data_IF_720197597690
#
_entry.id   IF_720197597690
#
_cell.length_a   1.000
_cell.length_b   1.000
_cell.length_c   1.000
_cell.angle_alpha   90.00
_cell.angle_beta   90.00
_cell.angle_gamma   90.00
#
_symmetry.space_group_name_H-M   'P 1'
#
loop_
_entity.id
_entity.type
_entity.pdbx_description
1 polymer ?
#
# COMPACT_ATOMS: atom_id res chain seq x y z
N UNK A 1 -30.56 -26.18 23.75
CA UNK A 1 -28.95 -26.91 24.14
C UNK A 1 -28.70 -25.89 25.60
N UNK A 2 -29.19 -24.86 25.57
CA UNK A 2 -28.94 -23.80 26.55
C UNK A 2 -29.11 -24.18 27.64
N UNK A 3 -30.53 -24.32 27.66
CA UNK A 3 -31.48 -24.88 28.59
C UNK A 3 -31.05 -26.10 29.31
N UNK A 4 -30.86 -27.03 28.74
CA UNK A 4 -30.41 -28.41 28.83
C UNK A 4 -29.21 -28.22 29.87
N UNK A 5 -28.03 -27.75 28.99
CA UNK A 5 -26.78 -27.25 29.59
C UNK A 5 -27.28 -26.84 31.05
N UNK A 6 -27.97 -25.64 31.36
CA UNK A 6 -28.15 -25.09 32.13
C UNK A 6 -28.69 -26.55 33.14
N UNK A 7 -29.57 -26.42 32.99
CA UNK A 7 -30.39 -27.78 33.88
C UNK A 7 -29.42 -28.61 34.64
N UNK A 8 -28.53 -29.30 33.75
CA UNK A 8 -27.52 -30.44 34.67
C UNK A 8 -26.49 -29.63 35.39
N UNK A 9 -25.72 -28.33 34.88
CA UNK A 9 -25.39 -27.54 35.56
C UNK A 9 -25.88 -27.69 37.12
N UNK A 10 -27.21 -26.89 36.96
CA UNK A 10 -27.82 -26.33 38.26
C UNK A 10 -28.25 -27.99 38.80
N UNK A 11 -28.38 -29.03 38.42
CA UNK A 11 -28.39 -30.27 38.99
C UNK A 11 -27.27 -30.54 39.70
N UNK A 12 -25.76 -30.91 39.12
CA UNK A 12 -24.92 -30.55 39.83
C UNK A 12 -24.63 -29.46 41.47
N UNK A 13 -25.01 -28.42 41.26
CA UNK A 13 -25.03 -27.19 42.26
C UNK A 13 -26.03 -27.77 42.95
N UNK A 14 -27.15 -28.41 43.26
CA UNK A 14 -28.20 -29.09 44.10
C UNK A 14 -27.38 -30.19 44.52
N UNK A 15 -26.12 -30.72 44.00
CA UNK A 15 -26.01 -31.94 44.98
C UNK A 15 -26.59 -33.40 44.31
N UNK A 16 -27.36 -33.18 43.34
CA UNK A 16 -28.51 -34.51 42.37
C UNK A 16 -27.69 -34.64 41.69
N UNK A 17 -26.29 -34.40 41.59
CA UNK A 17 -25.81 -35.45 39.69
C UNK A 17 -23.91 -35.34 40.94
N UNK A 18 -23.59 -36.08 40.82
CA UNK A 18 -21.94 -35.61 40.85
C UNK A 18 -21.70 -35.01 39.63
N UNK A 19 -20.36 -34.36 40.19
CA UNK A 19 -19.46 -33.79 39.05
C UNK A 19 -19.42 -34.55 37.76
N UNK A 20 -18.62 -35.67 37.84
CA UNK A 20 -18.53 -36.62 36.46
C UNK A 20 -19.99 -37.07 36.13
N UNK A 21 -20.66 -37.64 36.46
CA UNK A 21 -21.98 -37.50 36.03
C UNK A 21 -22.69 -36.44 34.86
N UNK A 22 -22.73 -35.31 35.58
CA UNK A 22 -22.81 -34.39 34.85
C UNK A 22 -22.00 -33.89 33.78
N UNK A 23 -20.49 -34.04 33.67
CA UNK A 23 -19.41 -34.08 32.66
C UNK A 23 -19.62 -35.32 31.62
N UNK A 24 -20.22 -36.28 32.02
CA UNK A 24 -20.81 -37.32 30.67
C UNK A 24 -22.03 -36.84 30.20
N UNK A 25 -22.92 -36.58 30.87
CA UNK A 25 -24.37 -35.83 30.47
C UNK A 25 -23.87 -34.24 29.05
N UNK A 26 -22.84 -33.50 29.53
CA UNK A 26 -22.67 -32.46 29.00
C UNK A 26 -21.78 -33.09 27.93
N UNK A 27 -20.85 -33.94 27.93
CA UNK A 27 -20.30 -34.46 26.76
C UNK A 27 -21.51 -35.15 25.52
N UNK A 28 -22.36 -36.21 26.23
CA UNK A 28 -23.61 -36.27 25.64
C UNK A 28 -24.18 -35.70 24.69
N UNK A 29 -24.59 -34.22 25.07
CA UNK A 29 -25.49 -33.09 24.83
C UNK A 29 -24.35 -32.52 23.62
N UNK A 30 -22.79 -32.51 23.83
CA UNK A 30 -22.01 -32.24 22.45
C UNK A 30 -22.19 -32.46 21.57
N UNK A 31 -22.17 -34.18 21.79
CA UNK A 31 -22.22 -35.06 20.14
C UNK A 31 -23.72 -35.18 19.39
N UNK A 32 -24.27 -35.22 20.46
CA UNK A 32 -25.92 -35.21 19.77
C UNK A 32 -25.85 -34.09 18.87
N UNK A 33 -25.86 -33.10 19.25
CA UNK A 33 -25.41 -31.59 19.06
C UNK A 33 -25.05 -31.40 17.71
N UNK A 34 -23.47 -32.25 17.91
CA UNK A 34 -22.81 -32.12 16.53
C UNK A 34 -23.18 -33.26 15.87
N UNK A 35 -23.71 -33.91 15.28
CA UNK A 35 -24.54 -35.12 15.31
C UNK A 35 -25.74 -34.60 13.88
N UNK A 36 -26.03 -33.43 14.87
CA UNK A 36 -27.32 -32.72 14.09
C UNK A 36 -26.82 -32.02 13.43
N UNK A 37 -25.92 -31.29 13.83
CA UNK A 37 -25.27 -30.20 13.01
C UNK A 37 -24.58 -30.41 12.01
N UNK A 38 -23.95 -31.90 11.79
CA UNK A 38 -23.28 -32.58 10.52
C UNK A 38 -24.19 -32.87 9.70
N UNK A 39 -25.92 -33.90 10.40
CA UNK A 39 -26.64 -34.47 9.45
C UNK A 39 -27.60 -32.79 8.91
N UNK A 40 -27.35 -31.85 9.30
CA UNK A 40 -27.93 -30.29 8.59
C UNK A 40 -26.72 -30.11 7.56
N UNK A 41 -25.94 -30.07 7.53
CA UNK A 41 -24.62 -29.17 7.20
C UNK A 41 -24.94 -30.37 5.43
N UNK A 42 -24.68 -32.00 5.61
CA UNK A 42 -24.82 -32.73 4.65
C UNK A 42 -26.16 -32.62 3.80
N UNK A 43 -27.46 -32.23 4.15
CA UNK A 43 -28.11 -31.85 3.58
C UNK A 43 -28.01 -30.52 2.28
N UNK A 44 -26.97 -29.94 2.62
CA UNK A 44 -26.86 -28.59 1.87
C UNK A 44 -25.45 -29.06 1.09
N UNK A 45 -24.68 -29.90 0.70
CA UNK A 45 -23.73 -30.34 0.55
C UNK A 45 -22.06 -30.38 0.69
N UNK A 46 -22.10 -30.41 2.38
CA UNK A 46 -21.32 -30.73 2.76
C UNK A 46 -20.93 -31.95 3.41
N UNK A 47 -21.52 -33.40 2.60
CA UNK A 47 -20.95 -34.59 2.85
C UNK A 47 -19.23 -35.12 2.59
N UNK A 48 -18.41 -34.46 2.44
CA UNK A 48 -17.03 -34.46 2.67
C UNK A 48 -16.60 -33.58 3.76
N UNK A 49 -16.68 -33.61 5.07
CA UNK A 49 -16.01 -32.57 5.81
C UNK A 49 -15.41 -33.59 6.79
N UNK A 50 -14.10 -33.00 7.24
CA UNK A 50 -13.50 -33.78 8.14
C UNK A 50 -14.15 -33.18 9.74
N UNK A 51 -13.84 -33.60 10.72
CA UNK A 51 -14.43 -33.28 12.03
C UNK A 51 -13.62 -32.17 12.56
N UNK A 52 -12.34 -31.93 12.48
CA UNK A 52 -11.49 -30.80 12.46
C UNK A 52 -12.08 -29.83 11.81
N UNK A 53 -12.93 -29.45 10.43
CA UNK A 53 -13.31 -28.38 9.81
C UNK A 53 -15.03 -28.28 10.56
N UNK A 54 -15.46 -29.58 10.85
CA UNK A 54 -16.89 -29.37 11.32
C UNK A 54 -16.50 -28.41 12.56
N UNK A 55 -15.54 -29.04 13.41
CA UNK A 55 -15.38 -28.47 14.88
C UNK A 55 -15.13 -27.23 14.89
N UNK A 56 -14.42 -26.70 13.75
CA UNK A 56 -14.13 -25.17 12.88
C UNK A 56 -15.02 -24.36 13.14
N UNK A 57 -16.31 -24.65 12.38
CA UNK A 57 -17.11 -24.22 12.00
C UNK A 57 -17.89 -24.13 12.96
N UNK A 58 -18.32 -24.93 13.74
CA UNK A 58 -19.25 -24.53 15.02
C UNK A 58 -18.39 -23.88 15.80
N UNK A 59 -17.48 -24.00 16.02
CA UNK A 59 -16.31 -22.62 17.12
C UNK A 59 -16.75 -21.72 16.49
N UNK A 60 -16.81 -20.78 15.62
CA UNK A 60 -17.03 -20.02 14.79
C UNK A 60 -18.88 -19.34 14.25
N UNK A 61 -19.51 -20.04 15.07
CA UNK A 61 -21.14 -19.83 14.98
C UNK A 61 -21.59 -20.00 13.33
N UNK A 62 -20.72 -20.76 12.18
CA UNK A 62 -21.32 -21.23 11.12
C UNK A 62 -22.48 -22.34 11.24
N UNK A 63 -23.58 -21.68 10.61
CA UNK A 63 -25.14 -22.11 10.78
C UNK A 63 -25.77 -22.87 9.58
N UNK A 64 -26.18 -23.83 9.26
CA UNK A 64 -26.32 -24.22 7.89
C UNK A 64 -27.65 -22.72 7.27
N UNK A 65 -28.44 -21.85 8.19
CA UNK A 65 -28.78 -20.94 7.59
C UNK A 65 -28.21 -19.89 6.95
N UNK A 66 -26.68 -19.39 7.78
CA UNK A 66 -26.04 -18.42 7.12
C UNK A 66 -25.20 -19.25 6.25
N UNK A 67 -25.44 -20.06 5.91
CA UNK A 67 -24.44 -20.69 4.43
C UNK A 67 -25.56 -20.64 3.54
N UNK A 68 -27.27 -20.89 3.65
CA UNK A 68 -28.37 -20.36 2.63
C UNK A 68 -28.39 -19.13 2.21
N UNK A 69 -28.09 -18.54 3.43
CA UNK A 69 -28.21 -16.57 2.95
C UNK A 69 -26.88 -16.48 1.83
N UNK A 70 -25.80 -16.75 2.45
CA UNK A 70 -24.54 -16.74 1.49
C UNK A 70 -24.69 -16.83 0.22
N UNK A 71 -25.68 -18.17 -0.15
CA UNK A 71 -25.80 -18.88 -1.41
C UNK A 71 -27.04 -18.42 -2.04
N UNK A 72 -27.93 -17.51 -1.40
CA UNK A 72 -29.22 -16.97 -2.00
C UNK A 72 -28.04 -14.98 -2.36
N UNK A 73 -27.31 -14.57 -1.86
CA UNK A 73 -26.21 -13.64 -2.73
C UNK A 73 -24.84 -14.50 -3.67
N UNK A 74 -25.20 -15.34 -4.33
CA UNK A 74 -24.34 -15.66 -5.26
C UNK A 74 -22.91 -16.37 -4.56
N UNK A 75 -23.28 -16.81 -3.24
CA UNK A 75 -21.46 -17.30 -2.81
C UNK A 75 -22.13 -18.79 -1.94
N UNK A 76 -22.63 -19.38 -3.45
CA UNK A 76 -22.89 -21.00 -2.88
C UNK A 76 -21.56 -21.71 -3.06
N UNK A 77 -21.41 -23.16 -2.51
CA UNK A 77 -20.03 -23.83 -2.67
C UNK A 77 -18.93 -23.67 -1.85
N UNK A 78 -18.74 -22.35 -0.92
CA UNK A 78 -18.13 -22.23 -0.13
C UNK A 78 -17.33 -23.29 0.70
N UNK A 79 -16.02 -23.38 0.45
CA UNK A 79 -15.19 -24.30 1.46
C UNK A 79 -15.47 -23.92 3.20
N UNK A 80 -15.79 -24.91 3.66
CA UNK A 80 -14.98 -24.62 5.18
C UNK A 80 -14.06 -23.26 5.85
N UNK A 81 -12.85 -23.49 4.97
CA UNK A 81 -12.04 -22.40 5.42
C UNK A 81 -12.60 -21.03 4.74
N UNK A 82 -13.38 -20.88 3.56
CA UNK A 82 -14.09 -19.68 3.27
C UNK A 82 -15.11 -19.42 4.43
N UNK A 83 -15.77 -19.89 4.76
CA UNK A 83 -17.02 -19.44 5.25
C UNK A 83 -16.19 -19.09 6.77
N UNK A 84 -15.45 -20.02 7.47
CA UNK A 84 -14.88 -18.95 8.55
C UNK A 84 -14.55 -17.85 7.93
N UNK A 85 -13.27 -17.19 7.49
CA UNK A 85 -13.30 -16.54 6.45
C UNK A 85 -14.17 -15.14 6.41
N UNK A 86 -15.34 -15.59 6.27
CA UNK A 86 -16.04 -14.90 6.03
C UNK A 86 -16.90 -14.13 7.44
N UNK A 87 -17.28 -15.19 8.10
CA UNK A 87 -17.54 -14.80 9.19
C UNK A 87 -16.65 -14.52 10.42
N UNK A 88 -15.07 -14.73 10.30
CA UNK A 88 -14.40 -14.04 11.30
C UNK A 88 -14.33 -11.94 10.78
N UNK A 89 -14.47 -11.79 9.19
CA UNK A 89 -14.42 -10.98 9.09
C UNK A 89 -15.39 -10.32 9.00
N UNK A 90 -16.59 -10.58 9.54
CA UNK A 90 -17.58 -9.52 9.68
C UNK A 90 -18.55 -9.84 8.42
N UNK A 91 -18.40 -10.66 7.56
CA UNK A 91 -18.88 -10.51 6.15
C UNK A 91 -20.34 -10.94 6.14
N UNK A 92 -21.33 -10.18 6.46
CA UNK A 92 -23.29 -10.52 6.20
C UNK A 92 -23.43 -10.48 4.46
N UNK A 93 -24.50 -11.31 4.43
CA UNK A 93 -25.31 -11.43 3.32
C UNK A 93 -25.84 -10.39 3.20
N UNK A 94 -26.59 -9.37 4.25
CA UNK A 94 -26.84 -8.35 3.37
C UNK A 94 -26.03 -7.14 2.69
N UNK A 95 -24.85 -7.05 3.71
CA UNK A 95 -23.68 -6.37 3.12
C UNK A 95 -23.59 -6.74 1.46
N UNK A 96 -23.15 -8.36 1.41
CA UNK A 96 -22.67 -8.65 0.20
C UNK A 96 -23.34 -8.21 -0.68
N UNK A 97 -25.18 -8.49 -0.68
CA UNK A 97 -25.76 -8.19 -1.25
C UNK A 97 -26.03 -6.51 -1.91
N UNK A 98 -25.50 -5.35 -0.63
CA UNK A 98 -25.46 -4.09 -1.13
C UNK A 98 -24.55 -3.42 -1.89
N UNK A 99 -23.57 -4.25 -2.33
CA UNK A 99 -22.68 -4.19 -3.36
C UNK A 99 -22.32 -5.25 -4.73
N UNK A 100 -22.78 -6.12 -4.35
CA UNK A 100 -22.66 -7.22 -5.36
C UNK A 100 -23.32 -6.98 -7.00
N UNK A 101 -23.88 -6.19 -6.97
CA UNK A 101 -24.99 -5.34 -8.14
C UNK A 101 -23.91 -4.04 -8.84
N UNK A 102 -23.10 -4.11 -7.92
CA UNK A 102 -22.02 -2.73 -8.69
C UNK A 102 -21.02 -3.03 -9.14
N UNK A 103 -20.80 -4.82 -9.47
CA UNK A 103 -19.66 -5.26 -10.16
C UNK A 103 -20.46 -6.37 -11.14
N UNK A 104 -19.53 -6.48 -12.11
CA UNK A 104 -19.75 -7.45 -13.78
C UNK A 104 -18.88 -8.96 -13.17
N UNK A 105 -18.41 -8.77 -11.99
CA UNK A 105 -17.35 -9.85 -11.37
C UNK A 105 -17.84 -10.26 -10.25
N UNK A 106 -17.61 -11.13 -9.83
CA UNK A 106 -18.02 -11.38 -8.63
C UNK A 106 -16.76 -11.18 -7.51
N UNK A 107 -17.63 -10.57 -6.30
CA UNK A 107 -16.75 -10.08 -5.53
C UNK A 107 -15.71 -11.55 -4.62
N UNK A 108 -13.88 -11.41 -4.84
CA UNK A 108 -13.76 -12.81 -3.78
C UNK A 108 -13.64 -12.75 -2.23
N UNK A 109 -13.81 -13.69 -1.39
CA UNK A 109 -13.85 -13.98 -0.20
C UNK A 109 -12.97 -12.95 0.60
N UNK A 110 -11.59 -13.12 0.12
CA UNK A 110 -10.93 -12.19 0.98
C UNK A 110 -11.18 -10.66 0.18
N UNK A 111 -11.64 -10.31 -0.48
CA UNK A 111 -11.87 -8.93 -0.99
C UNK A 111 -13.18 -8.15 -0.31
N UNK A 112 -14.06 -9.22 0.05
CA UNK A 112 -15.35 -9.41 0.81
C UNK A 112 -14.98 -8.58 2.20
N UNK A 113 -13.85 -9.53 3.12
CA UNK A 113 -13.30 -9.08 4.23
C UNK A 113 -12.66 -7.65 4.43
N UNK A 114 -12.02 -7.63 3.08
CA UNK A 114 -11.30 -5.75 2.70
C UNK A 114 -12.32 -5.33 2.71
N UNK A 115 -13.06 -5.42 2.24
CA UNK A 115 -14.20 -3.84 2.10
C UNK A 115 -14.82 -3.71 3.35
N UNK A 116 -15.13 -4.83 4.28
CA UNK A 116 -15.74 -4.56 5.34
C UNK A 116 -14.87 -3.95 6.47
N UNK A 117 -13.63 -4.50 6.52
CA UNK A 117 -12.75 -3.94 7.60
C UNK A 117 -12.07 -2.30 7.16
N UNK A 118 -12.15 -2.44 5.94
CA UNK A 118 -12.10 -0.86 5.66
C UNK A 118 -12.89 -0.39 5.51
N UNK A 119 -14.35 -1.03 5.94
CA UNK A 119 -15.24 0.14 5.99
C UNK A 119 -16.00 0.91 4.71
N UNK A 120 -16.09 0.05 3.62
CA UNK A 120 -16.41 0.13 1.98
C UNK A 120 -17.97 -0.12 2.36
N UNK A 121 -18.68 1.28 1.88
CA UNK A 121 -19.83 1.62 1.53
C UNK A 121 -20.14 1.56 -0.08
N UNK A 122 -21.76 1.36 -0.29
CA UNK A 122 -21.91 1.33 -1.96
C UNK A 122 -21.26 2.26 -2.71
N UNK A 123 -21.70 3.65 -1.77
CA UNK A 123 -21.87 4.96 -2.25
C UNK A 123 -20.27 5.28 -2.85
N UNK A 124 -19.41 4.48 -2.11
CA UNK A 124 -17.77 4.97 -2.28
C UNK A 124 -17.67 4.25 -3.53
N UNK A 125 -18.03 3.41 -4.03
CA UNK A 125 -18.36 2.23 -5.09
C UNK A 125 -18.41 3.24 -6.65
N UNK A 126 -20.33 3.34 -6.16
CA UNK A 126 -20.56 4.11 -7.31
C UNK A 126 -19.89 5.72 -7.57
N UNK A 127 -19.87 6.50 -6.56
CA UNK A 127 -19.01 7.84 -6.84
C UNK A 127 -17.62 7.80 -7.60
N UNK A 128 -16.83 6.02 -7.61
CA UNK A 128 -15.84 5.73 -8.29
C UNK A 128 -16.36 5.13 -9.82
N UNK A 129 -17.07 5.40 -10.30
CA UNK A 129 -18.18 4.55 -11.55
C UNK A 129 -18.36 6.25 -12.03
N UNK A 130 -19.17 7.23 -11.39
CA UNK A 130 -19.17 8.59 -11.58
C UNK A 130 -18.31 9.22 -12.21
N UNK A 131 -16.99 9.11 -11.13
CA UNK A 131 -15.61 9.47 -11.61
C UNK A 131 -15.00 8.99 -13.28
N UNK A 132 -15.84 8.07 -13.90
CA UNK A 132 -15.27 7.37 -15.24
C UNK A 132 -14.79 6.20 -14.88
N UNK A 133 -14.52 5.43 -13.89
CA UNK A 133 -13.93 4.21 -13.84
C UNK A 133 -15.19 3.39 -13.93
N UNK A 134 -16.53 2.92 -15.03
CA UNK A 134 -17.52 1.98 -14.69
C UNK A 134 -16.80 0.65 -14.44
N UNK A 135 -15.95 0.38 -14.86
CA UNK A 135 -15.61 -1.06 -14.63
C UNK A 135 -14.64 -1.72 -13.32
N UNK A 136 -14.86 -0.48 -12.74
CA UNK A 136 -13.78 -0.78 -11.38
C UNK A 136 -14.34 -2.25 -10.93
N UNK A 137 -12.88 -3.26 -10.63
CA UNK A 137 -12.87 -4.27 -10.30
C UNK A 137 -12.77 -4.05 -8.45
N UNK A 138 -13.66 -5.54 -7.92
CA UNK A 138 -13.32 -5.28 -6.62
C UNK A 138 -12.11 -5.24 -6.06
N UNK A 139 -11.20 -5.76 -6.52
CA UNK A 139 -9.49 -5.85 -6.20
C UNK A 139 -9.26 -4.64 -6.50
N UNK A 140 -9.91 -3.61 -6.97
CA UNK A 140 -9.33 -1.93 -7.27
C UNK A 140 -9.94 -1.57 -6.19
N UNK A 141 -11.19 -1.96 -5.63
CA UNK A 141 -11.51 -0.63 -4.70
C UNK A 141 -10.47 -1.03 -3.32
N UNK A 142 -10.72 -2.75 -3.17
CA UNK A 142 -9.44 -2.92 -1.93
C UNK A 142 -8.62 -2.89 -1.69
N UNK A 143 -8.01 -2.02 -3.00
CA UNK A 143 -6.68 -1.50 -2.82
C UNK A 143 -7.03 -0.18 -2.86
N UNK A 144 -7.88 0.54 -3.23
CA UNK A 144 -8.18 2.27 -3.35
C UNK A 144 -8.40 2.19 -1.48
N UNK A 145 -8.90 1.54 -1.08
CA UNK A 145 -9.67 1.90 0.80
C UNK A 145 -8.32 1.56 1.27
N UNK A 146 -7.49 0.17 0.83
CA UNK A 146 -6.33 -0.22 1.84
C UNK A 146 -5.22 1.28 1.87
N UNK A 147 -5.17 1.51 0.87
CA UNK A 147 -4.15 3.12 0.94
C UNK A 147 -4.70 4.22 1.48
N UNK A 148 -5.83 4.04 1.63
CA UNK A 148 -6.98 4.95 2.33
C UNK A 148 -7.07 6.06 1.41
N UNK A 149 -7.17 5.81 0.03
CA UNK A 149 -7.51 6.84 -1.12
C UNK A 149 -9.05 7.22 -0.85
N UNK A 150 -9.36 8.55 -0.48
CA UNK A 150 -10.96 9.17 -0.56
C UNK A 150 -11.39 9.42 -2.51
N UNK A 151 -12.78 9.42 -2.17
CA UNK A 151 -13.17 10.54 -3.43
C UNK A 151 -12.72 11.87 -4.07
N UNK A 152 -12.83 12.33 -2.73
CA UNK A 152 -11.78 13.72 -2.83
C UNK A 152 -10.56 13.86 -3.46
N UNK A 153 -9.80 12.92 -3.09
CA UNK A 153 -8.56 12.25 -3.13
C UNK A 153 -8.73 12.33 -4.86
N UNK A 154 -9.33 10.99 -5.60
CA UNK A 154 -9.44 10.88 -6.77
C UNK A 154 -10.26 12.02 -7.62
N UNK A 155 -11.18 13.06 -6.79
CA UNK A 155 -11.51 14.16 -7.94
C UNK A 155 -10.09 15.22 -8.17
N UNK A 156 -9.60 15.10 -7.02
CA UNK A 156 -8.96 16.48 -6.88
C UNK A 156 -7.58 16.02 -7.75
N UNK A 157 -6.77 14.67 -7.91
CA UNK A 157 -6.09 13.67 -9.01
C UNK A 157 -6.12 13.93 -10.57
N UNK A 158 -7.72 14.05 -10.55
CA UNK A 158 -7.66 13.99 -12.18
C UNK A 158 -8.36 15.56 -12.34
N UNK A 159 -8.69 15.95 -12.00
CA UNK A 159 -8.80 17.89 -12.21
C UNK A 159 -7.26 18.60 -12.21
N UNK A 160 -6.66 18.18 -11.63
CA UNK A 160 -4.99 18.45 -11.56
C UNK A 160 -4.17 17.97 -13.07
N UNK A 161 -4.61 17.25 -14.04
CA UNK A 161 -4.12 16.72 -15.74
C UNK A 161 -5.27 16.86 -16.14
N UNK A 162 -4.61 16.92 -17.57
CA UNK A 162 -5.51 17.29 -18.85
C UNK A 162 -6.70 15.98 -19.19
N UNK A 163 -5.86 15.13 -18.74
CA UNK A 163 -6.54 13.31 -18.72
C UNK A 163 -6.77 12.91 -17.84
N UNK A 164 -7.74 12.21 -17.12
CA UNK A 164 -7.93 11.68 -16.07
C UNK A 164 -7.00 10.61 -15.91
N UNK A 165 -6.57 10.33 -14.72
CA UNK A 165 -5.20 9.38 -14.43
C UNK A 165 -6.17 8.00 -14.56
N UNK A 166 -5.52 6.88 -14.69
CA UNK A 166 -6.00 5.39 -14.38
C UNK A 166 -5.82 4.97 -12.50
N UNK A 167 -6.71 4.60 -12.32
CA UNK A 167 -6.89 4.27 -11.07
C UNK A 167 -5.50 3.44 -10.52
N UNK A 168 -4.57 2.90 -10.95
CA UNK A 168 -3.42 2.55 -10.78
C UNK A 168 -2.57 3.69 -10.73
N UNK A 169 -2.33 4.88 -11.38
CA UNK A 169 -1.61 5.84 -11.25
C UNK A 169 -1.99 6.39 -10.38
N UNK A 170 -3.24 6.95 -9.08
CA UNK A 170 -3.95 7.34 -8.54
C UNK A 170 -3.00 6.31 -7.23
N UNK A 171 -3.40 5.69 -7.52
CA UNK A 171 -3.15 4.42 -6.20
C UNK A 171 -1.23 4.59 -6.09
N UNK A 172 -0.44 4.39 -6.80
CA UNK A 172 0.48 4.93 -7.42
C UNK A 172 1.53 5.88 -6.67
N UNK A 173 0.56 7.44 -6.77
CA UNK A 173 0.88 8.40 -6.10
C UNK A 173 0.56 8.71 -4.91
N UNK A 174 -0.05 7.74 -4.64
CA UNK A 174 -0.62 7.77 -3.07
C UNK A 174 0.44 7.01 -2.23
N UNK A 175 0.97 6.16 -2.59
CA UNK A 175 1.64 4.98 -2.14
C UNK A 175 2.98 5.98 -2.10
N UNK A 176 3.51 6.97 -2.81
CA UNK A 176 4.78 7.60 -3.01
C UNK A 176 4.20 9.46 -2.62
N UNK A 177 3.44 9.10 -1.44
CA UNK A 177 2.56 10.44 -1.26
C UNK A 177 3.15 11.69 -1.65
N UNK A 178 2.63 11.59 -3.15
CA UNK A 178 2.41 12.88 -3.99
C UNK A 178 0.79 13.60 -3.61
N UNK A 179 0.97 14.22 -3.23
CA UNK A 179 -0.07 15.07 -2.79
C UNK A 179 -0.20 16.78 -3.59
N UNK A 180 -1.85 17.01 -3.48
CA UNK A 180 -2.19 18.22 -4.09
C UNK A 180 -1.23 19.73 -3.88
N UNK A 181 -1.01 19.34 -2.95
CA UNK A 181 -0.24 20.55 -2.31
C UNK A 181 1.72 20.56 -2.74
N UNK A 182 2.56 19.45 -3.18
CA UNK A 182 3.19 19.32 -3.84
C UNK A 182 2.99 19.31 -5.14
N UNK A 183 1.88 19.27 -6.19
CA UNK A 183 1.84 19.62 -7.14
C UNK A 183 1.69 20.74 -7.41
N UNK A 184 0.78 22.06 -7.16
CA UNK A 184 0.66 23.00 -6.56
C UNK A 184 1.88 23.99 -5.94
N UNK A 185 3.18 23.63 -5.53
CA UNK A 185 3.86 23.67 -4.85
C UNK A 185 5.18 23.86 -6.19
N UNK A 186 5.05 22.97 -6.85
CA UNK A 186 5.95 22.99 -8.27
C UNK A 186 5.34 23.56 -9.74
N UNK A 187 3.73 23.87 -9.76
CA UNK A 187 3.49 24.63 -10.45
C UNK A 187 4.04 26.24 -10.09
N UNK A 188 4.25 26.57 -8.55
CA UNK A 188 4.44 27.74 -8.40
C UNK A 188 5.97 28.62 -8.63
N UNK A 189 6.50 27.25 -8.57
CA UNK A 189 7.76 27.53 -9.34
C UNK A 189 8.09 27.70 -11.24
N UNK A 190 7.20 27.14 -11.63
CA UNK A 190 6.99 26.66 -13.22
C UNK A 190 7.25 25.81 -13.79
N UNK A 191 7.00 24.89 -12.50
CA UNK A 191 6.83 23.24 -13.12
C UNK A 191 5.33 22.92 -12.85
N UNK A 192 4.38 23.05 -13.80
CA UNK A 192 3.08 23.00 -13.99
C UNK A 192 2.58 21.82 -15.45
N UNK A 193 3.69 21.43 -16.21
CA UNK A 193 3.53 20.61 -17.17
C UNK A 193 3.91 19.28 -16.47
N UNK A 194 3.67 18.49 -15.58
CA UNK A 194 4.42 17.58 -15.02
C UNK A 194 3.57 16.12 -14.79
N UNK A 195 4.05 15.42 -15.65
CA UNK A 195 3.15 14.08 -15.86
C UNK A 195 3.32 13.52 -14.31
N UNK A 196 2.33 12.60 -13.93
CA UNK A 196 2.28 12.23 -12.85
C UNK A 196 2.95 11.22 -12.43
N UNK A 197 3.64 10.38 -13.77
CA UNK A 197 4.70 9.47 -13.30
C UNK A 197 6.32 9.80 -12.66
N UNK A 198 6.15 11.60 -13.33
CA UNK A 198 7.08 12.38 -12.74
C UNK A 198 6.98 13.08 -11.90
N UNK A 199 5.95 13.45 -11.31
CA UNK A 199 5.46 13.58 -9.81
C UNK A 199 6.11 12.36 -8.55
N UNK A 200 5.53 11.35 -8.99
CA UNK A 200 6.28 10.38 -8.53
C UNK A 200 7.76 10.07 -8.40
N UNK A 201 8.71 10.24 -9.50
CA UNK A 201 10.35 9.67 -9.41
C UNK A 201 10.75 10.99 -8.63
N UNK A 202 9.91 12.07 -8.68
CA UNK A 202 10.26 13.69 -7.45
C UNK A 202 10.82 13.09 -6.64
N UNK A 203 8.96 12.30 -6.50
CA UNK A 203 8.91 12.14 -4.53
C UNK A 203 10.06 11.22 -4.15
N UNK A 204 9.85 9.93 -5.49
CA UNK A 204 11.13 8.76 -4.67
C UNK A 204 12.54 9.56 -4.74
N UNK A 205 13.08 10.53 -4.99
CA UNK A 205 14.36 10.97 -5.40
C UNK A 205 14.61 12.03 -4.24
N UNK A 206 13.56 12.65 -3.26
CA UNK A 206 13.83 13.80 -3.01
C UNK A 206 13.75 15.13 -3.96
N UNK A 207 13.01 15.23 -5.12
CA UNK A 207 13.41 16.42 -5.98
C UNK A 207 11.87 17.12 -5.08
N UNK A 208 12.25 18.09 -4.30
CA UNK A 208 11.03 19.39 -3.92
C UNK A 208 11.22 20.43 -4.41
N UNK A 209 10.25 21.76 -4.21
CA UNK A 209 10.65 22.87 -4.25
C UNK A 209 11.71 23.25 -4.09
N UNK A 210 12.19 23.30 -2.82
CA UNK A 210 13.11 23.84 -1.83
C UNK A 210 14.73 23.09 -2.58
N UNK A 211 14.68 21.72 -2.93
CA UNK A 211 15.61 21.29 -4.09
C UNK A 211 15.96 22.08 -5.04
N UNK A 212 14.97 22.69 -6.26
CA UNK A 212 14.76 23.41 -7.28
C UNK A 212 15.19 24.31 -6.94
N UNK A 213 14.94 25.53 -5.74
CA UNK A 213 14.80 27.01 -5.73
C UNK A 213 16.47 26.97 -5.20
N UNK A 214 17.20 26.38 -4.30
CA UNK A 214 18.13 26.30 -3.79
C UNK A 214 19.37 26.32 -5.09
N UNK A 215 19.25 25.32 -6.28
CA UNK A 215 19.94 25.44 -7.75
C UNK A 215 19.84 27.11 -8.03
N UNK A 216 18.54 27.51 -7.98
CA UNK A 216 18.13 28.80 -9.08
C UNK A 216 19.02 30.14 -7.86
N UNK A 217 19.23 30.07 -6.64
CA UNK A 217 19.60 30.70 -6.22
C UNK A 217 21.03 30.95 -6.70
N UNK A 218 22.08 29.64 -6.60
CA UNK A 218 23.52 29.47 -7.24
C UNK A 218 23.70 29.57 -8.36
N UNK A 219 22.86 30.06 -9.28
CA UNK A 219 22.70 30.52 -10.91
C UNK A 219 22.58 29.62 -11.76
N UNK A 220 22.29 28.31 -11.12
CA UNK A 220 21.50 26.86 -12.10
C UNK A 220 19.91 27.19 -12.26
N UNK A 221 19.81 27.86 -13.16
CA UNK A 221 18.06 27.84 -13.75
C UNK A 221 17.59 27.62 -14.89
N UNK A 222 16.72 26.84 -15.27
CA UNK A 222 15.56 26.11 -16.09
C UNK A 222 16.39 24.65 -16.37
N UNK A 223 16.65 24.33 -15.12
CA UNK A 223 17.19 22.69 -15.38
C UNK A 223 16.35 21.65 -15.75
N UNK A 224 16.94 20.86 -16.69
CA UNK A 224 15.86 20.04 -17.44
C UNK A 224 15.58 18.93 -16.23
N UNK A 225 14.20 18.25 -16.33
CA UNK A 225 13.64 17.74 -15.16
C UNK A 225 14.41 15.94 -15.33
N UNK A 226 14.96 16.06 -16.01
CA UNK A 226 16.23 14.53 -15.94
C UNK A 226 17.52 14.88 -15.24
N UNK A 227 17.42 15.92 -15.77
CA UNK A 227 19.07 16.53 -14.75
C UNK A 227 18.43 16.91 -13.18
N UNK A 228 17.51 17.25 -13.26
CA UNK A 228 17.16 17.48 -11.36
C UNK A 228 17.28 16.21 -10.40
N UNK A 229 16.71 14.80 -11.44
CA UNK A 229 15.81 13.74 -11.14
C UNK A 229 17.38 13.15 -11.02
N UNK A 230 18.23 13.19 -11.41
CA UNK A 230 19.74 12.77 -11.71
C UNK A 230 21.05 13.55 -10.35
N UNK A 231 20.70 15.11 -10.53
CA UNK A 231 21.40 15.34 -9.45
C UNK A 231 20.83 14.87 -8.22
N UNK A 232 19.65 14.66 -7.86
CA UNK A 232 18.99 14.18 -6.24
C UNK A 232 19.42 12.51 -6.05
N UNK A 233 19.42 11.58 -7.12
CA UNK A 233 19.96 10.25 -7.08
C UNK A 233 21.56 10.27 -6.78
N UNK A 234 22.17 11.25 -7.25
CA UNK A 234 23.62 11.25 -7.10
C UNK A 234 23.70 12.01 -5.93
N UNK A 235 22.90 12.55 -4.95
CA UNK A 235 23.07 12.97 -3.40
C UNK A 235 23.70 14.76 -3.54
N UNK A 236 23.47 15.13 -5.17
CA UNK A 236 24.02 16.47 -5.21
C UNK A 236 22.92 17.59 -5.20
N UNK A 237 23.82 18.61 -3.77
CA UNK A 237 22.42 19.74 -3.27
C UNK A 237 23.74 21.18 -3.89
N UNK A 238 22.79 22.08 -3.52
CA UNK A 238 23.40 23.61 -3.82
C UNK A 238 24.93 23.53 -2.80
N UNK A 239 24.80 22.96 -1.66
CA UNK A 239 26.02 23.01 -0.63
C UNK A 239 27.03 22.36 -1.56
N UNK A 240 26.72 20.87 -1.62
CA UNK A 240 27.92 20.79 -2.88
C UNK A 240 28.82 21.28 -3.74
N UNK A 241 27.83 21.76 -4.54
CA UNK A 241 28.36 22.97 -5.50
C UNK A 241 29.22 23.94 -5.08
N UNK A 242 28.39 24.69 -3.98
CA UNK A 242 29.42 25.74 -3.29
C UNK A 242 30.01 25.02 -3.07
N UNK A 243 30.77 24.36 -2.24
CA UNK A 243 31.93 23.87 -2.18
C UNK A 243 33.04 23.70 -3.02
N UNK A 244 32.46 22.95 -4.13
CA UNK A 244 33.21 22.77 -5.28
C UNK A 244 33.61 24.20 -6.25
N UNK A 245 32.87 25.14 -6.46
CA UNK A 245 32.77 26.05 -6.76
C UNK A 245 34.10 27.32 -6.09
N UNK A 246 34.31 27.07 -4.40
CA UNK A 246 35.50 27.19 -3.54
C UNK A 246 36.99 27.42 -4.41
N UNK A 247 36.70 25.93 -5.12
CA UNK A 247 38.01 25.29 -5.27
C UNK A 247 38.52 25.35 -6.53
N UNK A 248 37.74 25.29 -7.42
CA UNK A 248 37.73 25.49 -9.22
C UNK A 248 37.54 27.02 -9.62
N UNK A 249 38.62 27.51 -10.45
CA UNK A 249 38.32 28.92 -10.98
C UNK A 249 37.76 29.18 -12.07
N UNK A 250 36.59 28.16 -12.22
CA UNK A 250 35.64 28.31 -13.60
C UNK A 250 34.21 28.03 -13.34
N UNK A 251 33.55 28.29 -14.46
CA UNK A 251 32.25 28.08 -14.31
C UNK A 251 32.10 26.58 -14.55
N UNK A 252 31.53 25.82 -13.07
CA UNK A 252 30.81 24.44 -13.39
C UNK A 252 29.51 24.23 -14.53
N UNK A 253 29.77 23.29 -15.21
CA UNK A 253 28.38 23.31 -15.67
C UNK A 253 27.87 21.73 -14.52
N UNK A 254 26.47 21.76 -14.89
CA UNK A 254 25.61 20.02 -14.17
C UNK A 254 26.58 18.98 -14.28
N UNK A 255 26.61 19.09 -15.38
CA UNK A 255 27.47 17.71 -15.84
C UNK A 255 28.52 17.30 -15.30
N UNK A 256 29.56 18.36 -15.28
CA UNK A 256 31.09 18.30 -14.86
C UNK A 256 30.70 18.11 -13.29
N UNK A 257 29.48 19.26 -12.43
CA UNK A 257 29.10 18.52 -11.22
C UNK A 257 28.71 16.99 -10.94
N UNK A 258 27.68 16.50 -11.64
CA UNK A 258 27.86 15.29 -11.71
C UNK A 258 28.95 14.16 -11.63
N UNK A 259 29.60 14.37 -12.61
CA UNK A 259 31.07 13.39 -13.09
C UNK A 259 32.24 13.76 -11.76
N UNK A 260 32.12 14.93 -11.00
CA UNK A 260 32.78 15.15 -9.78
C UNK A 260 32.40 14.67 -9.00
N UNK A 261 31.30 14.14 -8.91
CA UNK A 261 30.37 13.76 -7.37
C UNK A 261 30.33 12.35 -7.77
N UNK A 262 30.30 11.47 -9.23
CA UNK A 262 30.29 10.22 -9.22
C UNK A 262 31.35 9.81 -9.04
N UNK A 263 32.50 9.97 -9.44
CA UNK A 263 34.22 9.88 -9.02
C UNK A 263 33.92 10.08 -7.82
N UNK A 264 33.55 10.96 -6.89
CA UNK A 264 33.85 10.72 -5.27
C UNK A 264 34.61 11.84 -5.38
N UNK A 265 34.99 12.86 -5.95
CA UNK A 265 35.77 14.20 -5.68
C UNK A 265 34.54 14.97 -4.37
N UNK A 266 35.54 14.96 -3.21
CA UNK A 266 34.91 15.69 -2.12
C UNK A 266 36.13 16.95 -1.46
N UNK A 267 35.59 17.83 -1.05
CA UNK A 267 35.70 18.84 -0.18
C UNK A 267 37.18 18.56 0.26
N UNK A 268 37.49 17.28 1.18
CA UNK A 268 38.36 16.40 1.61
C UNK A 268 39.83 16.00 0.45
N UNK A 269 39.15 15.60 -0.20
CA UNK A 269 39.68 15.01 -1.82
C UNK A 269 40.65 16.01 -2.43
N UNK A 270 39.92 17.34 -2.12
CA UNK A 270 40.76 18.64 -2.85
C UNK A 270 41.73 18.95 -2.41
N UNK A 271 41.61 19.42 -0.67
CA UNK A 271 42.29 20.03 0.00
C UNK A 271 43.15 19.05 0.02
N UNK A 272 43.67 17.86 0.14
CA UNK A 272 44.69 16.74 0.19
C UNK A 272 45.77 17.32 -1.20
N UNK A 273 44.94 17.63 -2.21
CA UNK A 273 45.82 18.32 -3.72
C UNK A 273 46.36 19.45 -3.43
N UNK A 274 45.79 20.22 -2.51
CA UNK A 274 46.00 22.11 -1.97
C UNK A 274 47.58 21.76 -1.29
N UNK A 275 47.30 20.69 -0.25
CA UNK A 275 48.03 20.41 0.46
C UNK A 275 49.74 19.93 -0.16
N UNK A 276 49.43 18.87 -1.14
CA UNK A 276 50.34 18.29 -2.18
C UNK A 276 51.28 19.65 -3.06
N UNK A 277 50.68 20.97 -3.00
CA UNK A 277 51.17 21.72 -3.50
C UNK A 277 49.99 21.99 -5.04
N UNK A 278 49.67 21.53 -5.36
CA UNK A 278 48.73 21.67 -6.49
C UNK A 278 47.78 22.96 -6.43
N UNK A 279 48.51 24.56 -7.09
CA UNK A 279 47.85 25.69 -6.73
C UNK A 279 46.61 25.78 -7.75
N UNK A 280 46.15 25.37 -9.31
CA UNK A 280 45.32 25.52 -9.59
C UNK A 280 44.83 24.08 -10.62
N UNK A 281 43.72 23.53 -10.09
CA UNK A 281 42.74 22.43 -11.22
C UNK A 281 42.11 22.80 -11.44
N UNK A 282 41.66 22.44 -12.72
CA UNK A 282 40.07 22.38 -13.32
C UNK A 282 39.69 20.92 -12.84
N UNK A 283 38.23 21.17 -13.10
CA UNK A 283 37.28 19.81 -12.53
C UNK A 283 37.86 18.73 -13.65
N UNK A 284 38.07 18.63 -14.85
CA UNK A 284 38.47 17.68 -15.62
C UNK A 284 39.54 16.94 -15.09
N UNK A 285 41.33 17.61 -14.66
CA UNK A 285 42.00 16.89 -14.33
C UNK A 285 42.19 16.70 -12.71
N UNK A 286 41.18 16.94 -11.79
CA UNK A 286 40.84 16.61 -10.43
C UNK A 286 39.86 15.19 -10.39
N UNK A 287 38.85 14.96 -11.55
CA UNK A 287 38.14 13.41 -11.94
C UNK A 287 39.34 12.70 -12.77
N UNK A 288 40.25 13.27 -13.99
CA UNK A 288 41.94 12.25 -14.24
C UNK A 288 42.62 12.11 -12.86
N UNK A 289 42.58 12.84 -12.15
CA UNK A 289 43.46 12.36 -11.01
C UNK A 289 42.91 11.74 -10.12
N UNK A 290 41.72 11.28 -9.61
CA UNK A 290 41.06 10.62 -9.14
C UNK A 290 40.87 9.14 -9.47
N UNK A 291 40.40 8.91 -10.86
CA UNK A 291 40.24 7.63 -11.59
C UNK A 291 41.85 7.15 -11.47
N UNK A 292 42.94 7.87 -12.33
CA UNK A 292 43.73 6.73 -12.27
C UNK A 292 45.02 6.59 -11.22
N UNK A 293 44.39 7.59 -9.99
CA UNK A 293 45.51 7.52 -8.48
C UNK A 293 46.54 8.72 -8.68
N UNK A 294 46.26 9.54 -8.32
CA UNK A 294 47.04 10.45 -8.14
C UNK A 294 48.71 10.62 -7.71
N UNK A 295 49.37 9.37 -7.39
CA UNK A 295 50.09 9.15 -7.61
C UNK A 295 51.57 9.14 -8.81
N UNK A 296 50.88 9.23 -10.21
CA UNK A 296 51.47 9.49 -10.74
C UNK A 296 51.41 11.02 -11.85
N UNK A 297 50.94 11.65 -12.17
CA UNK A 297 50.85 12.83 -12.29
C UNK A 297 51.23 13.80 -12.25
N UNK A 298 51.91 14.23 -10.41
CA UNK A 298 52.27 15.44 -10.36
C UNK A 298 53.83 15.01 -9.72
N UNK A 299 54.50 13.97 -9.95
CA UNK A 299 56.38 13.80 -9.83
C UNK A 299 57.14 14.32 -11.07
#
# INVERSE_FOLDING_TARGET
MEETRKSILKKISEGKLSVEEGEILLDEIKEKARSIYSKELVKIGFDDITANQLLKMARHEITPEFIKELERVGYGNLSPNALVRLKLGDVTPDFIASVKDLFTQPISVTNLVIFVRNGVKPAYIEEIQDLGYPEVSPAKIAKLTTFGITISYIKKMNEAFPKRLSLNQIINSKIQNVSEDFIEELASIGYDDLTINRLVEFKIHGVDKEFIIGFKEIGYVKIPLNTLVNLAIHNINPDYIFEMKKVFDEELSLQIIMDLRIHGITKEFLKKLIERGVKTITAQKAIDAKIHGFLEYFE
#
